data_IF_485623272016
#
_entry.id   IF_485623272016
#
_cell.length_a   1.000
_cell.length_b   1.000
_cell.length_c   1.000
_cell.angle_alpha   90.00
_cell.angle_beta   90.00
_cell.angle_gamma   90.00
#
_symmetry.space_group_name_H-M   'P 1'
#
loop_
_entity.id
_entity.type
_entity.pdbx_description
1 polymer ?
#
# COMPACT_ATOMS: atom_id res chain seq x y z
N UNK A 1 -12.56 -8.39 -12.96
CA UNK A 1 -13.02 -6.93 -12.45
C UNK A 1 -12.50 -6.23 -13.20
N UNK A 2 -10.94 -6.25 -13.09
CA UNK A 2 -10.19 -5.10 -12.79
C UNK A 2 -9.99 -4.83 -14.89
N UNK A 3 -10.76 -5.57 -15.54
CA UNK A 3 -10.69 -4.72 -16.89
C UNK A 3 -11.78 -4.33 -17.45
N UNK A 4 -12.88 -3.89 -16.24
CA UNK A 4 -14.20 -3.42 -16.57
C UNK A 4 -13.95 -1.98 -16.77
N UNK A 5 -14.70 -0.99 -17.84
CA UNK A 5 -14.33 0.33 -17.81
C UNK A 5 -15.09 1.55 -16.34
N UNK A 6 -16.03 0.42 -15.74
CA UNK A 6 -16.48 1.27 -14.65
C UNK A 6 -15.51 1.36 -13.02
N UNK A 7 -14.57 0.45 -13.65
CA UNK A 7 -13.01 0.49 -12.27
C UNK A 7 -11.93 0.89 -12.98
N UNK A 8 -11.90 1.79 -14.00
CA UNK A 8 -11.01 2.22 -14.25
C UNK A 8 -11.29 4.18 -14.25
N UNK A 9 -9.74 4.02 -13.87
CA UNK A 9 -9.75 5.65 -14.17
C UNK A 9 -9.20 5.92 -16.15
N UNK A 10 -9.84 7.02 -17.15
CA UNK A 10 -8.95 7.01 -18.23
C UNK A 10 -7.55 7.02 -18.06
N UNK A 11 -7.07 6.56 -18.84
CA UNK A 11 -5.18 7.05 -19.39
C UNK A 11 -4.73 8.32 -19.61
N UNK A 12 -5.78 9.02 -19.36
CA UNK A 12 -5.40 10.96 -19.48
C UNK A 12 -4.83 11.58 -18.18
N UNK A 13 -4.05 12.47 -18.59
CA UNK A 13 -3.70 13.68 -17.14
C UNK A 13 -4.76 13.76 -16.07
N UNK A 14 -5.79 14.20 -16.58
CA UNK A 14 -6.92 14.06 -15.82
C UNK A 14 -7.37 13.02 -15.25
N UNK A 15 -7.41 12.06 -16.12
CA UNK A 15 -8.06 10.72 -15.36
C UNK A 15 -6.73 10.38 -14.15
N UNK A 16 -5.23 10.55 -14.46
CA UNK A 16 -4.03 10.12 -13.53
C UNK A 16 -4.72 11.20 -12.28
N UNK A 17 -5.00 12.38 -12.11
CA UNK A 17 -5.18 13.62 -11.27
C UNK A 17 -6.76 13.18 -10.42
N UNK A 18 -7.73 12.71 -10.90
CA UNK A 18 -8.51 12.03 -10.60
C UNK A 18 -7.93 11.15 -9.27
N UNK A 19 -7.52 10.04 -10.55
CA UNK A 19 -6.95 9.16 -9.06
C UNK A 19 -6.13 9.53 -7.85
N UNK A 20 -5.44 10.31 -8.41
CA UNK A 20 -4.33 10.87 -7.23
C UNK A 20 -5.13 11.89 -6.39
N UNK A 21 -6.24 12.26 -6.38
CA UNK A 21 -7.23 12.49 -5.96
C UNK A 21 -8.15 11.89 -5.13
N UNK A 22 -9.07 10.64 -5.76
CA UNK A 22 -9.29 9.63 -4.97
C UNK A 22 -8.31 8.74 -3.97
N UNK A 23 -7.29 8.81 -4.09
CA UNK A 23 -6.42 8.36 -2.96
C UNK A 23 -5.84 9.46 -2.05
N UNK A 24 -5.96 10.55 -2.33
CA UNK A 24 -5.64 11.73 -0.93
C UNK A 24 -7.15 11.69 0.08
N UNK A 25 -8.22 11.68 -0.53
CA UNK A 25 -9.43 11.34 -0.27
C UNK A 25 -9.91 10.25 1.15
N UNK A 26 -8.84 9.42 0.50
CA UNK A 26 -8.80 7.77 1.26
C UNK A 26 -7.71 7.91 2.58
N UNK A 27 -7.04 9.01 2.36
CA UNK A 27 -6.33 8.92 3.18
C UNK A 27 -6.64 9.86 4.25
N UNK A 28 -7.72 10.72 4.09
CA UNK A 28 -8.48 11.97 4.69
C UNK A 28 -8.99 11.14 5.78
N UNK A 29 -10.00 9.65 5.04
CA UNK A 29 -11.11 8.95 5.56
C UNK A 29 -10.68 8.79 6.66
N UNK A 30 -9.29 7.87 6.14
CA UNK A 30 -8.81 7.06 7.59
C UNK A 30 -8.26 7.40 9.02
N UNK A 31 -7.70 8.86 8.50
CA UNK A 31 -7.37 9.93 9.09
C UNK A 31 -8.63 10.82 10.24
N UNK A 32 -9.73 10.43 9.82
CA UNK A 32 -11.03 11.58 10.34
C UNK A 32 -11.57 10.16 11.47
N UNK A 33 -11.24 8.76 11.43
CA UNK A 33 -11.53 7.93 12.02
C UNK A 33 -10.66 7.40 12.56
N UNK A 34 -8.77 7.62 12.51
CA UNK A 34 -7.84 6.55 13.25
C UNK A 34 -7.93 7.09 14.88
N UNK A 35 -8.18 8.24 15.06
CA UNK A 35 -8.05 8.92 16.85
C UNK A 35 -9.21 7.67 18.21
N UNK A 36 -10.36 6.94 16.93
CA UNK A 36 -11.02 6.17 17.87
C UNK A 36 -10.05 5.15 17.74
N UNK A 37 -9.49 4.40 16.99
CA UNK A 37 -8.29 3.23 17.26
C UNK A 37 -6.65 3.64 17.30
N UNK A 38 -5.63 4.65 17.46
CA UNK A 38 -4.62 4.87 18.13
C UNK A 38 -4.59 5.96 18.93
N UNK A 39 -4.07 5.30 20.05
CA UNK A 39 -4.15 6.57 21.38
C UNK A 39 -3.08 7.44 21.50
N UNK A 40 -2.31 7.99 20.12
CA UNK A 40 -1.75 9.14 19.63
C UNK A 40 -2.01 8.73 17.73
N UNK A 41 -1.66 10.29 17.46
CA UNK A 41 -1.37 9.84 15.74
C UNK A 41 0.16 10.47 15.43
N UNK A 42 0.66 9.95 14.62
CA UNK A 42 1.93 10.46 14.21
C UNK A 42 2.06 12.26 13.97
N UNK A 43 3.17 12.95 14.27
CA UNK A 43 3.42 14.37 13.50
C UNK A 43 3.64 14.32 12.13
N UNK A 44 4.24 13.82 11.73
CA UNK A 44 4.74 13.77 10.86
C UNK A 44 3.71 13.33 9.53
N UNK A 45 3.48 14.54 8.20
CA UNK A 45 2.11 14.58 7.59
C UNK A 45 3.01 13.37 6.49
N UNK A 46 1.58 12.83 5.68
CA UNK A 46 1.87 11.89 4.00
C UNK A 46 1.32 12.79 3.27
N UNK A 47 1.87 12.58 1.99
CA UNK A 47 1.57 12.96 0.68
C UNK A 47 1.25 12.18 -0.12
N UNK A 48 0.79 11.76 -1.11
CA UNK A 48 0.37 11.09 -2.13
C UNK A 48 1.05 11.90 -3.63
N UNK A 49 1.51 11.23 -4.32
CA UNK A 49 2.17 11.53 -5.16
C UNK A 49 2.20 10.89 -6.12
N UNK A 50 2.60 11.10 -7.68
CA UNK A 50 2.79 10.21 -8.79
C UNK A 50 4.48 10.24 -9.11
N UNK A 51 4.70 8.53 -9.01
CA UNK A 51 6.04 8.33 -9.62
C UNK A 51 6.37 9.56 -10.85
N UNK A 52 7.65 9.72 -11.05
CA UNK A 52 8.40 10.69 -11.70
C UNK A 52 8.46 10.00 -13.33
N UNK A 53 7.98 10.64 -14.80
CA UNK A 53 8.12 9.72 -16.05
C UNK A 53 9.70 8.93 -15.95
N UNK A 54 10.19 9.52 -15.45
CA UNK A 54 11.76 8.95 -15.85
C UNK A 54 12.18 7.75 -14.75
N UNK A 55 11.25 7.47 -14.20
CA UNK A 55 11.37 6.69 -13.17
C UNK A 55 10.35 5.00 -13.30
N UNK A 56 9.67 6.18 -14.25
CA UNK A 56 8.38 4.52 -13.80
C UNK A 56 8.06 3.35 -14.65
N UNK A 57 8.96 3.41 -15.16
CA UNK A 57 9.43 2.16 -15.85
C UNK A 57 10.34 0.83 -14.91
N UNK A 58 10.94 1.03 -14.42
CA UNK A 58 11.56 0.64 -13.51
C UNK A 58 11.02 0.68 -11.99
N UNK A 59 9.91 1.12 -11.52
CA UNK A 59 9.43 1.41 -10.25
C UNK A 59 8.37 0.12 -10.12
N UNK A 60 7.88 0.13 -8.90
CA UNK A 60 6.63 -0.86 -8.60
C UNK A 60 5.37 -0.21 -8.50
N UNK A 61 4.23 -0.34 -8.23
CA UNK A 61 2.75 -0.11 -8.66
C UNK A 61 2.69 1.26 -7.54
N UNK A 62 3.61 0.69 -6.51
CA UNK A 62 3.25 2.06 -5.30
C UNK A 62 4.48 1.44 -4.40
N UNK A 63 4.88 2.43 -3.73
CA UNK A 63 5.96 2.31 -2.79
C UNK A 63 5.69 3.83 -1.62
N UNK A 64 6.10 3.46 -0.31
CA UNK A 64 6.06 4.45 0.39
C UNK A 64 7.72 5.24 0.70
N UNK A 65 8.12 6.54 0.97
CA UNK A 65 9.15 6.69 1.46
C UNK A 65 9.04 7.89 3.02
N UNK A 66 9.54 7.27 3.96
CA UNK A 66 9.10 7.96 5.05
C UNK A 66 9.78 9.44 5.37
N UNK A 67 9.30 10.26 5.71
CA UNK A 67 9.72 12.21 6.29
C UNK A 67 11.15 11.97 6.58
N UNK A 68 11.66 13.02 6.04
CA UNK A 68 12.79 13.74 6.62
C UNK A 68 13.04 13.86 8.25
N UNK A 69 14.22 13.24 8.84
CA UNK A 69 14.19 13.08 10.42
C UNK A 69 14.61 14.46 10.78
N UNK A 70 14.74 15.89 10.21
CA UNK A 70 14.79 17.00 10.74
C UNK A 70 13.21 17.56 9.71
N UNK A 71 12.14 16.67 9.49
CA UNK A 71 10.68 17.06 9.15
C UNK A 71 10.72 18.13 7.96
N UNK A 72 11.95 18.51 6.97
CA UNK A 72 11.33 19.15 6.11
C UNK A 72 10.99 18.62 4.79
N UNK A 73 10.86 17.53 4.78
CA UNK A 73 10.20 16.33 4.03
C UNK A 73 9.46 15.47 4.64
N UNK A 74 7.99 15.29 4.17
CA UNK A 74 7.09 14.65 4.55
C UNK A 74 7.12 13.28 4.12
N UNK A 75 6.27 12.54 4.71
CA UNK A 75 6.32 11.06 4.40
C UNK A 75 5.37 10.85 2.77
N UNK A 76 6.35 9.94 1.87
CA UNK A 76 5.45 9.74 0.52
C UNK A 76 5.04 8.34 -0.03
N UNK A 77 3.89 8.97 0.02
CA UNK A 77 2.98 7.51 -1.10
C UNK A 77 3.14 7.18 -2.10
N UNK A 78 4.20 6.79 -2.79
CA UNK A 78 4.34 7.14 -4.80
C UNK A 78 3.51 6.14 -4.87
N UNK A 79 2.66 6.21 -6.14
CA UNK A 79 1.97 5.26 -6.97
C UNK A 79 2.11 5.41 -8.56
N UNK A 80 2.51 4.61 -9.01
CA UNK A 80 3.15 4.04 -10.47
C UNK A 80 1.95 4.51 -11.53
N UNK A 81 1.76 5.64 -12.52
CA UNK A 81 0.40 5.99 -13.24
C UNK A 81 1.38 6.27 -14.63
N UNK A 82 1.79 5.13 -14.81
CA UNK A 82 2.47 4.76 -16.50
C UNK A 82 1.11 4.92 -16.98
N UNK A 83 0.12 3.58 -16.59
CA UNK A 83 -1.16 3.40 -17.34
C UNK A 83 -2.22 3.49 -16.06
N UNK A 84 -3.28 3.84 -15.80
CA UNK A 84 -4.06 3.90 -15.04
C UNK A 84 -5.29 2.44 -14.96
N UNK A 85 -4.79 1.66 -15.99
CA UNK A 85 -4.97 0.34 -16.25
C UNK A 85 -4.98 -1.08 -15.09
N UNK A 86 -3.68 -0.17 -14.86
CA UNK A 86 -2.89 -1.46 -13.47
C UNK A 86 -3.34 -0.70 -12.36
N UNK A 87 -4.10 0.24 -12.39
CA UNK A 87 -4.72 0.86 -10.50
C UNK A 87 -6.12 0.65 -10.85
N UNK A 88 -6.64 -0.50 -11.14
CA UNK A 88 -8.10 -0.64 -10.81
C UNK A 88 -8.94 -0.18 -9.51
N UNK A 89 -9.73 0.67 -9.43
CA UNK A 89 -10.33 1.42 -9.06
C UNK A 89 -10.48 0.00 -7.58
N UNK A 90 -11.19 -0.55 -7.20
CA UNK A 90 -11.04 -1.63 -6.59
C UNK A 90 -10.10 -1.49 -5.45
N UNK A 91 -8.89 -1.99 -6.22
CA UNK A 91 -7.52 -2.08 -5.53
C UNK A 91 -6.77 -1.04 -5.02
N UNK A 92 -7.36 0.21 -5.16
CA UNK A 92 -6.76 1.03 -4.48
C UNK A 92 -6.78 1.43 -3.47
N UNK A 93 -7.71 1.17 -2.33
CA UNK A 93 -7.88 2.01 -0.63
C UNK A 93 -7.11 0.32 -0.53
N UNK A 94 -7.03 -0.62 -0.83
CA UNK A 94 -5.84 -1.90 0.44
C UNK A 94 -4.51 -1.21 0.11
N UNK A 95 -4.23 -0.77 -1.32
CA UNK A 95 -2.81 -0.27 -1.61
C UNK A 95 -2.19 1.04 -0.70
N UNK A 96 -3.53 2.18 -0.82
CA UNK A 96 -3.53 3.23 0.33
C UNK A 96 -3.51 3.13 1.56
N UNK A 97 -4.01 1.91 2.13
CA UNK A 97 -3.81 1.21 3.43
C UNK A 97 -2.60 0.90 4.04
N UNK A 98 -1.77 0.08 3.21
CA UNK A 98 -0.76 -0.35 3.22
C UNK A 98 0.61 0.90 3.47
N UNK A 99 0.39 1.45 2.33
CA UNK A 99 1.56 2.46 2.02
C UNK A 99 1.47 3.66 3.04
N UNK A 100 0.05 4.18 2.85
CA UNK A 100 -0.08 5.97 3.59
C UNK A 100 -0.46 4.89 5.32
N UNK A 101 -2.10 5.17 5.27
CA UNK A 101 -2.31 5.16 6.61
C UNK A 101 -3.39 4.20 6.52
N UNK A 102 -3.28 3.35 7.83
CA UNK A 102 -2.51 3.48 8.75
C UNK A 102 -1.41 2.20 8.73
N UNK A 103 -1.22 2.19 7.40
CA UNK A 103 -0.21 1.26 7.46
C UNK A 103 1.54 1.97 7.44
N UNK A 104 2.73 1.95 6.26
CA UNK A 104 3.56 1.90 6.29
C UNK A 104 4.28 3.71 6.80
N UNK A 105 3.50 4.70 6.37
CA UNK A 105 3.57 5.87 7.31
C UNK A 105 3.00 5.77 8.63
N UNK A 106 2.44 5.67 8.96
CA UNK A 106 1.16 5.17 10.61
C UNK A 106 2.87 4.69 11.04
N UNK A 107 3.61 3.43 10.81
CA UNK A 107 4.51 3.01 11.55
C UNK A 107 5.95 3.35 11.68
N UNK A 108 6.44 3.91 10.04
CA UNK A 108 7.80 4.96 9.88
C UNK A 108 7.98 5.94 10.78
N UNK A 109 6.48 6.84 10.78
CA UNK A 109 5.85 8.00 11.42
C UNK A 109 6.40 8.03 12.93
N UNK A 110 5.63 6.88 13.71
CA UNK A 110 6.03 7.09 15.34
C UNK A 110 7.27 6.09 15.36
N UNK A 111 7.84 5.38 14.54
CA UNK A 111 9.31 5.07 14.80
C UNK A 111 10.44 6.24 15.29
N UNK A 112 10.17 7.29 14.17
CA UNK A 112 10.65 8.21 14.10
C UNK A 112 10.39 9.34 15.35
N UNK A 113 9.16 9.52 15.67
CA UNK A 113 8.66 10.39 16.51
C UNK A 113 9.03 9.97 18.42
N UNK A 114 9.72 8.89 18.26
CA UNK A 114 10.38 8.20 19.57
C UNK A 114 11.37 9.00 19.89
N UNK A 115 11.29 10.01 20.94
CA UNK A 115 12.65 10.72 21.65
C UNK A 115 13.32 9.84 22.17
N UNK A 116 14.51 10.13 22.76
CA UNK A 116 15.76 9.18 23.38
C UNK A 116 16.15 8.03 22.78
N UNK A 117 15.48 7.63 21.87
CA UNK A 117 15.88 6.14 21.36
C UNK A 117 17.43 6.24 20.40
N UNK A 118 18.14 5.39 20.48
CA UNK A 118 19.68 5.50 19.82
C UNK A 118 19.28 5.70 18.24
N UNK A 119 19.92 6.70 17.57
CA UNK A 119 19.56 6.93 15.98
C UNK A 119 19.18 5.48 15.61
N UNK A 120 19.92 4.36 15.39
CA UNK A 120 20.01 3.18 14.43
C UNK A 120 18.47 2.99 14.81
N UNK A 121 18.12 2.80 15.67
CA UNK A 121 16.49 1.91 16.25
C UNK A 121 15.88 3.19 15.29
N UNK A 122 16.01 4.19 15.09
CA UNK A 122 14.71 5.02 14.68
C UNK A 122 15.02 4.87 12.75
N UNK A 123 15.78 4.20 12.28
CA UNK A 123 16.30 4.43 11.30
C UNK A 123 16.52 3.17 10.76
N UNK A 124 16.83 1.99 11.92
CA UNK A 124 17.27 0.73 10.93
C UNK A 124 15.42 0.26 10.78
N UNK A 125 15.70 -0.68 9.83
CA UNK A 125 13.86 -0.72 8.51
C UNK A 125 14.05 -2.71 9.44
N UNK A 126 12.85 -2.84 9.86
CA UNK A 126 13.16 -4.86 9.79
C UNK A 126 11.88 -5.28 8.58
N UNK A 127 12.39 -5.56 7.49
CA UNK A 127 11.44 -6.16 6.54
C UNK A 127 10.10 -6.65 7.04
N UNK A 128 9.79 -7.46 7.91
CA UNK A 128 9.31 -8.46 8.52
C UNK A 128 8.13 -7.73 8.93
N UNK A 129 8.84 -7.03 10.03
CA UNK A 129 7.64 -5.98 10.78
C UNK A 129 6.89 -4.53 9.86
N UNK A 130 7.97 -4.20 9.05
CA UNK A 130 7.00 -3.40 8.33
C UNK A 130 6.54 -3.75 7.57
N UNK A 131 6.08 -4.99 6.86
CA UNK A 131 5.65 -5.66 5.86
C UNK A 131 4.30 -6.23 6.33
N UNK A 132 4.62 -6.87 7.62
CA UNK A 132 3.93 -7.93 8.43
C UNK A 132 2.81 -6.41 9.16
N UNK A 133 3.18 -5.66 9.18
CA UNK A 133 2.64 -4.19 9.61
C UNK A 133 1.29 -3.81 8.34
N UNK A 134 2.07 -3.47 7.37
CA UNK A 134 1.42 -2.82 5.83
C UNK A 134 0.04 -3.71 5.80
N UNK A 135 0.32 -5.17 5.98
CA UNK A 135 -0.58 -6.30 5.79
C UNK A 135 -2.12 -6.31 6.72
N UNK A 136 -1.39 -6.16 8.08
CA UNK A 136 -2.18 -5.99 9.28
C UNK A 136 -3.26 -4.50 9.14
N UNK A 137 -2.34 -3.23 8.69
CA UNK A 137 -3.66 -2.12 8.67
C UNK A 137 -4.18 -2.24 7.17
N UNK A 138 -3.88 -3.56 6.66
CA UNK A 138 -5.06 -3.61 5.37
C UNK A 138 -6.17 -4.06 6.24
N UNK A 139 -6.07 -4.94 6.73
CA UNK A 139 -6.96 -5.80 7.63
C UNK A 139 -7.56 -4.88 8.75
N UNK A 140 -6.98 -4.04 9.57
CA UNK A 140 -7.25 -3.01 10.19
C UNK A 140 -8.27 -2.07 9.77
N UNK A 141 -8.04 -1.93 8.44
CA UNK A 141 -8.89 -0.62 7.51
C UNK A 141 -10.55 -1.20 7.58
N UNK A 142 -10.72 -2.83 7.01
CA UNK A 142 -11.86 -3.31 6.87
C UNK A 142 -12.77 -3.39 8.65
N UNK A 143 -11.69 -3.87 9.57
CA UNK A 143 -12.02 -3.94 11.01
C UNK A 143 -12.67 -1.79 11.43
N UNK A 144 -12.22 -1.29 10.41
CA UNK A 144 -12.15 0.32 10.99
C UNK A 144 -13.55 0.48 10.26
N UNK A 145 -14.10 -0.06 9.09
CA UNK A 145 -15.20 0.45 8.59
C UNK A 145 -15.20 0.83 6.98
N UNK A 146 -13.78 0.90 6.55
CA UNK A 146 -13.43 1.47 5.35
C UNK A 146 -14.14 0.86 4.20
N UNK A 147 -14.42 -0.40 4.45
CA UNK A 147 -15.08 -0.85 3.27
C UNK A 147 -16.50 -0.93 3.34
N UNK A 148 -17.15 -1.28 4.28
CA UNK A 148 -18.67 -1.10 5.00
C UNK A 148 -19.35 -0.83 3.66
N UNK A 149 -19.55 -0.16 3.06
CA UNK A 149 -20.30 0.14 1.57
C UNK A 149 -19.73 -0.14 0.26
N UNK A 150 -18.66 -0.83 0.72
CA UNK A 150 -17.65 -1.26 -0.57
C UNK A 150 -16.95 -2.54 -1.02
N UNK A 151 -17.80 -3.44 -1.04
CA UNK A 151 -17.52 -4.99 -1.26
C UNK A 151 -16.61 -4.81 -2.55
N UNK A 152 -16.28 -4.19 -3.56
CA UNK A 152 -15.27 -4.86 -4.45
C UNK A 152 -14.01 -4.42 -4.25
N UNK A 153 -14.08 -2.58 -3.19
CA UNK A 153 -12.68 -2.54 -2.24
C UNK A 153 -12.82 -3.50 -1.78
N UNK A 154 -13.66 -4.43 -0.58
CA UNK A 154 -12.82 -5.68 0.33
C UNK A 154 -12.70 -6.57 -0.75
N UNK A 155 -13.38 -7.01 -1.43
CA UNK A 155 -12.40 -7.92 -2.25
C UNK A 155 -11.54 -7.56 -2.86
N UNK A 156 -10.72 -6.57 -3.89
CA UNK A 156 -9.48 -6.13 -3.57
C UNK A 156 -8.37 -6.45 -2.43
N UNK A 157 -8.74 -6.03 -1.33
CA UNK A 157 -8.06 -6.59 0.13
C UNK A 157 -7.81 -7.52 0.30
N UNK A 158 -8.77 -8.78 0.37
CA UNK A 158 -8.58 -9.89 0.05
C UNK A 158 -7.97 -10.66 -1.07
N UNK A 159 -7.94 -10.22 -2.41
CA UNK A 159 -6.99 -10.40 -3.11
C UNK A 159 -5.45 -9.85 -2.80
N UNK A 160 -5.30 -8.89 -2.67
CA UNK A 160 -4.28 -8.25 -2.53
C UNK A 160 -3.75 -9.33 -0.81
N UNK A 161 -4.47 -9.63 0.01
CA UNK A 161 -4.08 -10.57 0.76
C UNK A 161 -3.59 -12.22 0.23
N UNK A 162 -4.66 -12.25 -0.50
CA UNK A 162 -4.08 -14.15 -1.25
C UNK A 162 -2.60 -14.21 -1.98
N UNK A 163 -3.09 -12.48 -2.54
CA UNK A 163 -1.30 -12.45 -3.46
C UNK A 163 -0.17 -12.81 -2.53
N UNK A 164 -0.12 -12.32 -1.04
CA UNK A 164 0.83 -12.46 -0.16
C UNK A 164 0.59 -13.59 -0.13
N UNK A 165 -0.37 -14.61 0.85
CA UNK A 165 -0.11 -15.93 0.92
C UNK A 165 -0.04 -16.77 -0.23
N UNK A 166 -0.31 -16.36 -1.20
CA UNK A 166 0.60 -17.09 -2.54
C UNK A 166 2.22 -16.99 -2.70
N UNK A 167 2.86 -16.03 -2.17
CA UNK A 167 3.98 -15.79 -2.04
C UNK A 167 4.83 -16.47 -1.17
N UNK A 168 4.17 -16.99 -0.20
CA UNK A 168 4.30 -17.81 0.89
C UNK A 168 4.31 -19.34 0.57
N UNK A 169 3.71 -19.98 -0.85
CA UNK A 169 3.85 -21.30 -1.55
C UNK A 169 4.84 -21.19 -2.43
N UNK A 170 4.86 -19.81 -2.90
CA UNK A 170 5.58 -20.00 -4.53
C UNK A 170 7.34 -19.54 -3.60
N UNK A 171 7.34 -19.47 -3.38
CA UNK A 171 8.73 -18.62 -2.15
C UNK A 171 9.32 -20.14 -2.10
N UNK A 172 8.64 -20.74 -1.08
CA UNK A 172 9.29 -22.07 -0.36
C UNK A 172 8.69 -23.23 -1.27
N UNK A 173 8.02 -22.99 -2.46
CA UNK A 173 7.46 -24.27 -3.37
C UNK A 173 8.95 -24.10 -4.38
N UNK A 174 10.04 -23.06 -4.78
CA UNK A 174 10.97 -22.98 -5.40
C UNK A 174 12.17 -23.29 -4.07
N UNK A 175 12.23 -22.47 -3.32
CA UNK A 175 13.35 -22.42 -2.63
C UNK A 175 14.02 -23.78 -1.86
N UNK A 176 12.48 -24.89 -1.26
CA UNK A 176 12.92 -25.72 -0.58
C UNK A 176 11.58 -27.07 -1.12
N UNK A 177 10.76 -26.61 -1.94
CA UNK A 177 10.05 -27.82 -2.39
C UNK A 177 10.61 -28.08 -3.97
N UNK A 178 11.38 -27.45 -4.75
CA UNK A 178 12.30 -27.41 -5.77
C UNK A 178 11.08 -27.30 -7.13
N UNK A 179 10.61 -26.59 -6.88
CA UNK A 179 9.64 -26.23 -8.21
C UNK A 179 10.09 -25.47 -8.95
N UNK A 180 10.17 -25.75 -10.49
CA UNK A 180 10.53 -25.02 -11.49
C UNK A 180 9.95 -23.62 -11.74
N UNK A 181 10.38 -22.70 -12.38
CA UNK A 181 9.67 -21.49 -12.48
C UNK A 181 8.57 -21.36 -13.14
N UNK A 182 8.53 -21.95 -13.75
CA UNK A 182 6.92 -22.69 -14.85
C UNK A 182 5.99 -22.94 -13.87
N UNK A 183 6.10 -23.72 -12.47
CA UNK A 183 5.69 -24.32 -11.76
C UNK A 183 5.01 -22.79 -10.69
N UNK A 184 5.91 -22.29 -9.87
CA UNK A 184 5.80 -21.63 -9.69
C UNK A 184 4.99 -20.11 -10.44
N UNK A 185 4.76 -20.02 -11.67
CA UNK A 185 4.16 -18.92 -12.31
C UNK A 185 2.45 -19.71 -12.83
N UNK A 186 2.36 -20.72 -12.91
CA UNK A 186 1.35 -21.37 -12.79
C UNK A 186 0.34 -21.28 -11.94
N UNK A 187 1.14 -22.23 -10.64
CA UNK A 187 0.62 -21.88 -8.91
C UNK A 187 -0.21 -20.26 -8.97
N UNK A 188 0.78 -19.18 -9.23
CA UNK A 188 0.19 -17.83 -8.81
C UNK A 188 -0.79 -17.63 -10.06
N UNK A 189 -0.78 -17.43 -11.14
CA UNK A 189 -1.36 -17.18 -12.07
C UNK A 189 -2.56 -18.38 -12.18
N UNK A 190 -2.82 -19.26 -11.45
CA UNK A 190 -3.76 -19.98 -11.16
C UNK A 190 -4.37 -19.61 -9.29
N UNK A 191 -4.11 -18.57 -8.49
CA UNK A 191 -4.67 -19.08 -7.52
C UNK A 191 -5.29 -16.74 -7.41
N UNK A 192 -4.31 -15.95 -8.22
CA UNK A 192 -4.48 -14.78 -8.08
C UNK A 192 -5.07 -13.46 -8.69
N UNK A 193 -5.64 -14.23 -9.76
CA UNK A 193 -6.57 -13.55 -10.72
C UNK A 193 -5.75 -12.81 -11.95
#
# INVERSE_FOLDING_TARGET
LSARPDNLYPNTDEGREALLQSLRDQVADVLAVAPQWFGRLPDYKVEVRRIPEHEQNSSPGGYYTGPSLDGSRPGIYWINLKDTGDNPIHSLKTLTYHEAVPGHHFQTAYQRSIKGMPLIRTMLGYSEYAEGWGLYAEKLAAEMGMYKDDPAGDLGRLQAELFRAARLVVDTGIHHKRWSREQAIDYMAGVTG
#
